data_IF_628466998601
#
_entry.id   IF_628466998601
#
_cell.length_a   1.000
_cell.length_b   1.000
_cell.length_c   1.000
_cell.angle_alpha   90.00
_cell.angle_beta   90.00
_cell.angle_gamma   90.00
#
_symmetry.space_group_name_H-M   'P 1'
#
loop_
_entity.id
_entity.type
_entity.pdbx_description
1 polymer ?
#
# COMPACT_ATOMS: atom_id res chain seq x y z
N UNK A 1 0.20 -8.14 -11.79
CA UNK A 1 0.37 -8.44 -12.89
C UNK A 1 1.44 -8.86 -13.27
N UNK A 2 0.79 -10.27 -13.64
CA UNK A 2 2.43 -11.51 -13.84
C UNK A 2 2.04 -11.35 -15.36
N UNK A 3 3.13 -11.18 -15.61
CA UNK A 3 3.93 -11.28 -17.65
C UNK A 3 4.67 -11.92 -17.69
N UNK A 4 5.07 -13.29 -16.42
CA UNK A 4 6.10 -14.60 -17.30
C UNK A 4 5.06 -14.90 -18.07
N UNK A 5 5.57 -15.88 -18.33
CA UNK A 5 5.42 -16.99 -18.96
C UNK A 5 5.33 -18.27 -18.02
N UNK A 6 4.48 -19.55 -18.26
CA UNK A 6 4.71 -20.37 -17.51
C UNK A 6 5.70 -21.65 -17.64
N UNK A 7 6.71 -21.21 -17.74
CA UNK A 7 7.98 -22.03 -17.34
C UNK A 7 7.66 -23.44 -17.20
N UNK A 8 7.87 -25.05 -17.87
CA UNK A 8 8.16 -26.28 -17.67
C UNK A 8 9.61 -26.00 -16.47
N UNK A 9 8.57 -26.98 -15.08
CA UNK A 9 9.48 -27.76 -14.13
C UNK A 9 11.26 -27.72 -14.53
N UNK A 10 11.92 -27.94 -16.41
CA UNK A 10 12.72 -27.57 -16.43
C UNK A 10 13.89 -26.93 -16.71
N UNK A 11 12.75 -25.35 -16.64
CA UNK A 11 13.05 -24.70 -16.92
C UNK A 11 14.71 -23.56 -15.52
N UNK A 12 15.65 -23.09 -16.10
CA UNK A 12 16.64 -22.63 -15.07
C UNK A 12 15.94 -21.23 -14.60
N UNK A 13 15.03 -21.01 -15.40
CA UNK A 13 13.71 -19.72 -14.91
C UNK A 13 13.00 -20.05 -13.99
N UNK A 14 12.57 -19.03 -12.88
CA UNK A 14 11.26 -19.53 -11.85
C UNK A 14 10.48 -19.77 -12.31
N UNK A 15 9.50 -20.63 -11.93
CA UNK A 15 8.39 -20.55 -12.09
C UNK A 15 7.41 -19.86 -11.48
N UNK A 16 5.95 -19.79 -12.07
CA UNK A 16 4.68 -19.50 -11.91
C UNK A 16 4.65 -19.37 -10.25
N UNK A 17 4.83 -20.69 -9.65
CA UNK A 17 4.59 -20.81 -8.39
C UNK A 17 5.44 -19.95 -7.43
N UNK A 18 6.88 -20.12 -8.30
CA UNK A 18 8.26 -19.34 -7.81
C UNK A 18 7.65 -17.63 -7.48
N UNK A 19 7.26 -17.22 -8.39
CA UNK A 19 7.24 -15.30 -8.75
C UNK A 19 5.80 -15.23 -7.94
N UNK A 20 5.08 -16.01 -7.79
CA UNK A 20 3.69 -16.00 -7.15
C UNK A 20 3.88 -16.00 -5.69
N UNK A 21 4.78 -16.94 -5.54
CA UNK A 21 5.00 -16.60 -3.88
C UNK A 21 5.82 -15.50 -3.41
N UNK A 22 7.25 -15.26 -4.25
CA UNK A 22 7.59 -13.75 -3.90
C UNK A 22 7.00 -12.91 -4.34
N UNK A 23 6.18 -12.33 -4.94
CA UNK A 23 5.08 -11.10 -5.08
C UNK A 23 4.33 -11.23 -4.11
N UNK A 24 3.71 -12.18 -3.46
CA UNK A 24 2.65 -12.60 -2.46
C UNK A 24 3.65 -12.43 -1.02
N UNK A 25 4.80 -12.52 -0.52
CA UNK A 25 5.58 -12.29 0.51
C UNK A 25 5.78 -10.88 0.66
N UNK A 26 6.36 -10.08 -0.59
CA UNK A 26 6.89 -8.81 -0.34
C UNK A 26 5.78 -7.81 -0.49
N UNK A 27 4.76 -8.48 -0.86
CA UNK A 27 2.96 -7.44 -0.63
C UNK A 27 2.24 -8.24 0.38
N UNK A 28 2.86 -8.98 1.31
CA UNK A 28 1.54 -9.40 2.50
C UNK A 28 1.32 -8.61 3.18
N UNK A 29 1.89 -7.47 3.19
CA UNK A 29 1.19 -6.38 4.30
C UNK A 29 0.25 -5.27 3.17
N UNK A 30 -0.48 -5.74 2.22
CA UNK A 30 -1.17 -4.78 1.36
C UNK A 30 -2.49 -5.39 0.66
N UNK A 31 -3.47 -5.10 0.81
CA UNK A 31 -4.80 -5.93 0.00
C UNK A 31 -4.49 -5.63 -1.32
N UNK A 32 -3.81 -6.49 -2.15
CA UNK A 32 -3.60 -7.17 -3.37
C UNK A 32 -4.53 -8.62 -3.91
N UNK A 33 -4.69 -8.50 -5.06
CA UNK A 33 -4.76 -9.27 -6.42
C UNK A 33 -3.84 -9.59 -7.39
N UNK A 34 -3.84 -11.03 -7.79
CA UNK A 34 -3.00 -11.25 -8.97
C UNK A 34 -3.34 -11.36 -9.92
N UNK A 35 -2.77 -11.41 -11.29
CA UNK A 35 -3.21 -11.10 -12.50
C UNK A 35 -2.41 -12.17 -13.72
N UNK A 36 -2.94 -13.35 -13.91
CA UNK A 36 -1.54 -13.96 -14.91
C UNK A 36 -1.64 -13.72 -16.30
N UNK A 37 -1.23 -13.05 -16.74
CA UNK A 37 -1.20 -12.84 -18.39
C UNK A 37 -1.10 -14.25 -19.32
N UNK A 38 -0.37 -15.21 -18.81
CA UNK A 38 -0.29 -16.61 -19.30
C UNK A 38 -1.44 -17.15 -19.50
N UNK A 39 -2.51 -17.22 -18.15
CA UNK A 39 -3.48 -17.72 -18.50
C UNK A 39 -4.92 -16.89 -18.83
N UNK A 40 -5.27 -15.96 -18.04
CA UNK A 40 -6.07 -14.71 -18.63
C UNK A 40 -5.91 -13.84 -19.43
N UNK A 41 -5.04 -13.72 -20.22
CA UNK A 41 -4.44 -13.02 -21.47
C UNK A 41 -4.15 -11.29 -20.85
N UNK A 42 -4.69 -10.17 -21.39
CA UNK A 42 -4.14 -9.09 -21.05
C UNK A 42 -5.21 -8.81 -19.97
N UNK A 43 -4.81 -8.16 -18.79
CA UNK A 43 -6.19 -7.78 -17.86
C UNK A 43 -6.79 -6.21 -18.72
N UNK A 44 -8.28 -6.33 -18.88
CA UNK A 44 -9.32 -5.28 -19.65
C UNK A 44 -9.06 -3.42 -18.20
N UNK A 45 -9.42 -2.64 -19.37
CA UNK A 45 -9.60 -1.13 -18.27
C UNK A 45 -10.27 -1.15 -17.17
N UNK A 46 -11.41 -2.32 -17.47
CA UNK A 46 -12.30 -2.20 -16.28
C UNK A 46 -11.73 -3.30 -15.48
N UNK A 47 -10.50 -3.66 -15.19
CA UNK A 47 -9.54 -4.67 -14.03
C UNK A 47 -9.14 -3.75 -13.53
N UNK A 48 -8.36 -2.54 -14.77
CA UNK A 48 -7.28 -1.73 -14.34
C UNK A 48 -7.54 -0.70 -13.43
N UNK A 49 -9.03 0.04 -13.75
CA UNK A 49 -9.60 0.57 -12.88
C UNK A 49 -10.15 0.62 -11.59
N UNK A 50 -9.53 -0.78 -11.05
CA UNK A 50 -10.39 -1.12 -9.51
C UNK A 50 -9.28 -1.16 -8.38
N UNK A 51 -8.17 -0.75 -9.49
CA UNK A 51 -6.76 -1.12 -8.65
C UNK A 51 -6.40 0.83 -8.28
N UNK A 52 -5.66 1.34 -7.46
CA UNK A 52 -5.01 2.74 -7.28
C UNK A 52 -3.69 2.86 -7.95
N UNK A 53 -3.50 1.26 -7.53
CA UNK A 53 -1.69 0.87 -7.67
C UNK A 53 -1.48 -0.61 -8.68
N UNK A 54 -1.08 -0.59 -9.74
CA UNK A 54 -1.14 -1.53 -10.18
C UNK A 54 0.86 -2.24 -10.55
N UNK A 55 1.60 -3.40 -9.44
CA UNK A 55 2.79 -4.03 -9.97
C UNK A 55 2.50 -4.82 -11.13
N UNK A 56 3.90 -4.39 -12.30
CA UNK A 56 3.95 -5.45 -13.63
C UNK A 56 4.94 -5.64 -13.31
N UNK A 57 5.56 -7.16 -13.67
CA UNK A 57 6.33 -8.14 -13.32
C UNK A 57 6.67 -8.99 -14.50
N UNK A 58 7.80 -9.05 -15.09
CA UNK A 58 8.28 -9.95 -16.12
C UNK A 58 9.43 -10.46 -15.67
N UNK A 59 9.23 -11.23 -15.26
CA UNK A 59 11.14 -12.18 -15.24
C UNK A 59 11.61 -13.09 -16.09
N UNK A 60 10.75 -12.66 -17.25
CA UNK A 60 10.79 -13.61 -18.09
C UNK A 60 11.74 -13.06 -19.49
N UNK A 61 12.66 -13.82 -20.23
CA UNK A 61 13.89 -13.20 -21.37
C UNK A 61 13.39 -13.28 -23.18
N UNK A 62 11.99 -14.14 -22.86
CA UNK A 62 11.40 -14.23 -24.21
C UNK A 62 10.14 -13.00 -24.70
N UNK A 63 9.47 -12.64 -23.74
CA UNK A 63 8.37 -11.94 -24.09
C UNK A 63 7.76 -10.67 -22.95
N UNK A 64 7.60 -9.71 -23.53
CA UNK A 64 6.96 -8.65 -22.77
C UNK A 64 5.79 -8.05 -22.69
N UNK A 65 4.60 -9.02 -22.08
CA UNK A 65 2.97 -8.53 -22.87
C UNK A 65 2.44 -7.02 -22.69
N UNK A 66 3.63 -6.50 -21.96
CA UNK A 66 2.84 -5.25 -21.50
C UNK A 66 2.91 -3.95 -23.01
N UNK A 67 4.42 -4.37 -23.82
CA UNK A 67 4.24 -3.52 -24.91
C UNK A 67 2.62 -4.05 -26.40
N UNK A 68 1.86 -5.36 -26.02
CA UNK A 68 0.70 -5.17 -26.39
C UNK A 68 -0.25 -4.73 -25.79
N UNK A 69 -0.49 -4.02 -24.41
CA UNK A 69 -1.96 -3.53 -23.56
C UNK A 69 -0.90 -1.91 -23.44
N UNK A 70 -0.47 -1.17 -24.23
CA UNK A 70 -0.23 0.36 -24.35
C UNK A 70 -1.29 0.94 -24.18
N UNK A 71 -2.74 0.95 -24.67
CA UNK A 71 -4.23 1.34 -24.76
C UNK A 71 -4.50 1.57 -23.23
N UNK A 72 -4.52 0.64 -22.74
CA UNK A 72 -5.50 0.30 -21.02
C UNK A 72 -4.02 0.97 -19.96
N UNK A 73 -3.11 0.39 -20.29
CA UNK A 73 -2.12 1.29 -19.36
C UNK A 73 -1.61 2.82 -19.41
N UNK A 74 -1.83 3.15 -20.51
CA UNK A 74 -1.86 4.36 -20.81
C UNK A 74 -2.93 5.24 -20.40
N UNK A 75 -4.33 4.84 -20.64
CA UNK A 75 -5.28 5.24 -20.16
C UNK A 75 -5.31 5.30 -18.58
N UNK A 76 -5.11 4.21 -17.84
CA UNK A 76 -5.27 4.20 -16.47
C UNK A 76 -4.38 4.77 -15.41
N UNK A 77 -2.56 5.22 -16.42
CA UNK A 77 -1.85 6.34 -15.97
C UNK A 77 -2.45 7.75 -16.11
N UNK A 78 -2.91 8.08 -17.22
CA UNK A 78 -4.00 9.38 -17.75
C UNK A 78 -5.32 9.65 -16.63
N UNK A 79 -5.77 8.51 -15.84
CA UNK A 79 -6.33 8.51 -14.50
C UNK A 79 -5.86 8.74 -13.80
N UNK A 80 -4.30 8.87 -13.25
CA UNK A 80 -4.01 9.39 -12.25
C UNK A 80 -3.27 7.89 -11.30
N UNK A 81 -3.30 7.06 -12.04
CA UNK A 81 -3.09 4.91 -11.38
C UNK A 81 -1.35 5.46 -10.97
N UNK A 82 -1.33 4.53 -10.22
CA UNK A 82 0.46 4.23 -9.94
C UNK A 82 0.69 2.93 -10.52
N UNK A 83 2.04 3.17 -11.21
CA UNK A 83 2.51 1.89 -12.00
C UNK A 83 3.84 1.67 -11.62
N UNK A 84 4.44 0.14 -10.99
CA UNK A 84 5.37 -0.19 -10.48
C UNK A 84 5.78 -1.35 -11.84
N UNK A 85 7.24 -1.19 -12.39
CA UNK A 85 7.23 -2.01 -13.63
C UNK A 85 8.45 -2.26 -12.71
N UNK A 86 8.69 -4.26 -12.98
CA UNK A 86 10.39 -4.58 -13.19
C UNK A 86 10.45 -5.85 -14.00
N UNK A 87 11.19 -5.38 -14.42
CA UNK A 87 11.77 -6.31 -16.22
C UNK A 87 13.24 -6.95 -16.40
N UNK A 88 13.31 -7.63 -17.27
CA UNK A 88 14.16 -8.09 -17.67
C UNK A 88 14.35 -7.28 -18.95
N UNK A 89 15.59 -7.33 -20.09
CA UNK A 89 15.99 -7.56 -21.52
C UNK A 89 14.54 -5.98 -22.43
N UNK A 90 13.59 -6.67 -21.89
CA UNK A 90 12.21 -6.27 -22.94
C UNK A 90 12.00 -4.68 -22.79
N UNK A 91 12.56 -4.06 -22.25
CA UNK A 91 12.30 -2.59 -21.70
C UNK A 91 13.02 -1.67 -22.85
N UNK A 92 13.77 -2.19 -23.97
CA UNK A 92 14.25 -1.80 -25.32
C UNK A 92 13.40 -1.42 -26.37
N UNK A 93 12.58 -2.56 -25.86
CA UNK A 93 11.45 -2.88 -27.42
C UNK A 93 10.05 -2.15 -26.99
N UNK A 94 10.21 -1.97 -25.72
CA UNK A 94 8.69 -0.45 -25.85
C UNK A 94 8.59 0.33 -26.48
N UNK A 95 7.50 0.25 -27.61
CA UNK A 95 7.60 1.49 -27.92
C UNK A 95 7.80 2.98 -27.50
N UNK A 96 8.61 3.96 -28.65
CA UNK A 96 9.11 4.71 -27.61
C UNK A 96 8.35 5.68 -27.53
N UNK A 97 6.85 6.05 -28.11
CA UNK A 97 6.41 6.94 -27.13
C UNK A 97 5.48 6.57 -25.94
N UNK A 98 5.17 5.28 -26.12
CA UNK A 98 4.77 4.97 -24.40
C UNK A 98 6.47 5.15 -23.59
N UNK A 99 7.45 4.36 -23.71
CA UNK A 99 8.42 4.72 -22.93
C UNK A 99 9.05 6.32 -22.51
N UNK A 100 8.97 6.94 -23.66
CA UNK A 100 9.15 8.43 -23.22
C UNK A 100 8.22 9.17 -22.30
N UNK A 101 6.75 9.13 -22.65
CA UNK A 101 5.56 10.06 -21.98
C UNK A 101 5.21 9.23 -21.23
N UNK A 102 5.45 7.87 -20.86
CA UNK A 102 4.42 7.57 -19.78
C UNK A 102 5.55 6.74 -18.57
N UNK A 103 6.83 5.84 -18.66
CA UNK A 103 7.52 5.75 -18.24
C UNK A 103 8.62 6.32 -18.07
N UNK A 104 8.41 7.67 -18.86
CA UNK A 104 9.80 8.54 -18.67
C UNK A 104 11.23 7.83 -18.75
N UNK A 105 11.25 7.47 -19.84
CA UNK A 105 13.04 6.90 -20.06
C UNK A 105 13.09 7.34 -21.90
N UNK A 106 13.74 8.33 -22.22
CA UNK A 106 14.30 8.34 -24.11
C UNK A 106 14.54 6.85 -24.20
N UNK A 107 15.25 6.01 -24.13
CA UNK A 107 16.12 5.06 -24.32
C UNK A 107 16.75 4.33 -23.18
N UNK A 108 16.54 2.88 -23.45
CA UNK A 108 17.02 1.64 -22.81
C UNK A 108 18.03 0.71 -23.27
N UNK A 109 18.58 0.30 -22.71
CA UNK A 109 19.56 -0.67 -23.37
C UNK A 109 20.01 -1.83 -22.78
N UNK A 110 20.74 -3.03 -23.74
CA UNK A 110 20.18 -4.38 -22.50
C UNK A 110 22.00 -4.53 -22.41
N UNK A 111 22.10 -4.91 -20.97
CA UNK A 111 23.44 -5.88 -21.08
C UNK A 111 23.44 -7.31 -21.24
N UNK A 112 24.14 -8.03 -21.73
CA UNK A 112 23.97 -9.00 -22.34
C UNK A 112 25.34 -9.68 -21.94
N UNK A 113 26.13 -9.77 -21.18
CA UNK A 113 27.09 -9.97 -20.01
C UNK A 113 26.61 -10.55 -18.35
N UNK A 114 27.28 -11.20 -18.07
CA UNK A 114 27.03 -11.67 -16.59
C UNK A 114 28.32 -10.54 -15.88
N UNK A 115 27.37 -9.38 -15.58
CA UNK A 115 27.99 -7.92 -15.05
C UNK A 115 27.15 -7.97 -14.36
N UNK A 116 26.03 -7.58 -13.81
CA UNK A 116 24.72 -7.14 -12.78
C UNK A 116 25.20 -7.84 -12.15
N UNK A 117 25.81 -7.22 -11.14
CA UNK A 117 26.54 -7.60 -9.49
C UNK A 117 25.60 -7.03 -8.46
N UNK A 118 24.26 -6.16 -8.75
CA UNK A 118 23.79 -5.41 -8.00
C UNK A 118 23.40 -3.92 -8.27
N UNK A 119 22.48 -3.10 -7.63
CA UNK A 119 22.70 -1.67 -7.97
C UNK A 119 23.22 -0.53 -6.70
N UNK A 120 23.38 0.26 -6.62
CA UNK A 120 23.63 1.43 -5.46
C UNK A 120 22.97 2.44 -5.68
N UNK A 121 22.41 2.42 -4.88
CA UNK A 121 20.97 3.66 -4.32
C UNK A 121 21.56 4.65 -4.16
N UNK A 122 20.49 5.56 -4.88
CA UNK A 122 20.54 7.01 -4.95
C UNK A 122 19.25 7.46 -4.52
N UNK A 123 19.56 8.72 -4.48
CA UNK A 123 18.33 9.90 -3.66
C UNK A 123 17.41 9.10 -2.76
N UNK A 124 18.34 8.23 -1.88
CA UNK A 124 18.16 8.25 -0.47
C UNK A 124 17.44 6.39 -0.52
N UNK A 125 17.62 5.75 -1.86
CA UNK A 125 17.27 4.32 -1.87
C UNK A 125 18.50 3.44 -1.11
N UNK A 126 18.39 2.61 -1.12
CA UNK A 126 19.69 1.78 0.08
C UNK A 126 20.36 0.88 -1.30
N UNK A 127 21.13 0.41 -1.12
CA UNK A 127 22.13 -0.58 -2.31
C UNK A 127 21.60 -1.70 -2.24
N UNK A 128 21.30 -2.35 -3.26
CA UNK A 128 20.44 -3.62 -4.02
C UNK A 128 21.95 -4.50 -4.25
N UNK A 129 22.21 -5.39 -3.73
CA UNK A 129 22.88 -6.78 -3.92
C UNK A 129 21.64 -8.18 -4.80
N UNK A 130 22.57 -8.77 -5.63
CA UNK A 130 21.95 -10.24 -6.52
C UNK A 130 21.98 -10.92 -5.30
N UNK A 131 20.75 -11.63 -5.47
CA UNK A 131 20.82 -13.30 -4.62
C UNK A 131 21.20 -14.31 -5.28
N UNK A 132 22.64 -14.60 -5.01
CA UNK A 132 23.45 -15.62 -5.80
C UNK A 132 22.82 -16.96 -5.78
N UNK A 133 21.97 -17.25 -4.65
CA UNK A 133 21.36 -18.34 -5.04
C UNK A 133 20.05 -18.40 -5.77
N UNK A 134 19.74 -17.50 -5.95
CA UNK A 134 18.44 -17.45 -7.49
C UNK A 134 18.74 -17.04 -8.88
N UNK A 135 20.43 -17.54 -9.20
CA UNK A 135 20.89 -16.85 -10.42
C UNK A 135 20.51 -18.23 -11.40
N UNK A 136 19.89 -18.15 -12.40
CA UNK A 136 19.34 -19.25 -12.99
C UNK A 136 20.39 -20.14 -14.03
N UNK A 137 21.42 -19.30 -13.95
CA UNK A 137 22.65 -20.23 -14.95
C UNK A 137 23.90 -20.31 -14.34
N UNK A 138 24.23 -21.51 -14.19
CA UNK A 138 25.56 -21.73 -13.15
C UNK A 138 27.18 -20.64 -14.08
N UNK A 139 26.64 -20.85 -15.22
CA UNK A 139 27.98 -19.88 -16.50
C UNK A 139 27.72 -18.19 -16.17
N UNK A 140 26.86 -17.91 -15.47
CA UNK A 140 26.52 -16.55 -15.08
C UNK A 140 27.20 -16.02 -13.78
N UNK A 141 27.97 -17.41 -13.45
CA UNK A 141 28.51 -17.07 -11.99
C UNK A 141 27.67 -16.54 -11.00
N UNK A 142 28.09 -14.98 -10.24
CA UNK A 142 27.72 -14.31 -9.65
C UNK A 142 26.88 -13.17 -9.47
N UNK A 143 26.37 -13.24 -11.06
CA UNK A 143 26.35 -11.52 -11.54
C UNK A 143 24.99 -11.82 -12.53
N UNK A 144 23.98 -11.13 -12.58
CA UNK A 144 22.93 -11.41 -13.55
C UNK A 144 23.23 -10.60 -15.10
N UNK A 145 22.59 -11.34 -16.11
CA UNK A 145 22.44 -11.09 -17.59
C UNK A 145 21.41 -10.74 -17.78
N UNK A 146 21.22 -9.50 -18.62
CA UNK A 146 19.67 -8.49 -18.89
C UNK A 146 19.66 -7.77 -18.20
N UNK A 147 20.14 -7.17 -17.77
CA UNK A 147 19.58 -5.94 -16.88
C UNK A 147 19.79 -4.93 -18.03
N UNK A 148 18.57 -3.87 -17.68
CA UNK A 148 18.35 -2.41 -18.70
C UNK A 148 19.08 -1.21 -17.95
N UNK A 149 20.22 -0.83 -18.57
CA UNK A 149 20.14 1.06 -18.32
C UNK A 149 19.28 1.44 -19.48
N UNK A 150 18.93 3.32 -18.55
CA UNK A 150 17.88 3.81 -19.09
C UNK A 150 18.59 5.27 -19.27
N UNK A 151 18.59 6.01 -20.17
CA UNK A 151 18.42 7.47 -20.62
C UNK A 151 17.43 8.30 -20.09
N UNK A 152 17.48 8.69 -18.93
CA UNK A 152 15.74 9.01 -17.89
C UNK A 152 15.70 10.54 -19.14
N UNK A 153 14.09 10.28 -19.28
CA UNK A 153 13.44 11.29 -19.39
C UNK A 153 13.33 12.80 -18.69
N UNK A 154 13.22 13.98 -19.08
CA UNK A 154 13.30 15.34 -18.54
C UNK A 154 11.92 15.29 -17.08
N UNK A 155 12.70 14.93 -15.98
CA UNK A 155 11.38 15.49 -14.85
C UNK A 155 11.65 13.77 -13.97
N UNK A 156 12.44 12.58 -14.89
CA UNK A 156 12.66 11.03 -14.23
C UNK A 156 13.46 11.37 -13.23
N UNK A 157 13.65 10.79 -11.92
CA UNK A 157 14.70 11.11 -10.54
C UNK A 157 15.19 9.77 -11.10
N UNK A 158 16.44 9.23 -11.03
CA UNK A 158 17.31 8.25 -10.80
C UNK A 158 17.12 7.82 -9.78
N UNK A 159 16.99 5.99 -9.57
CA UNK A 159 17.04 5.54 -7.92
C UNK A 159 18.09 4.68 -8.11
N UNK A 160 18.31 4.06 -8.76
CA UNK A 160 19.89 2.82 -8.68
C UNK A 160 20.88 3.27 -10.13
N UNK A 161 21.86 2.69 -10.06
CA UNK A 161 22.88 3.26 -10.22
C UNK A 161 23.46 1.65 -10.53
N UNK A 162 23.69 1.20 -11.61
CA UNK A 162 24.02 -0.42 -11.91
C UNK A 162 25.34 -0.70 -11.43
N UNK A 163 25.70 -1.27 -10.83
CA UNK A 163 27.00 -1.80 -10.30
C UNK A 163 27.59 -3.16 -10.79
N UNK A 164 28.33 -2.90 -11.08
CA UNK A 164 29.75 -4.26 -12.69
C UNK A 164 30.50 -4.32 -12.35
N UNK A 165 30.22 -5.79 -12.32
CA UNK A 165 31.08 -6.91 -11.52
C UNK A 165 32.53 -6.13 -11.93
N UNK A 166 32.86 -6.23 -13.61
CA UNK A 166 34.29 -5.81 -14.15
C UNK A 166 34.26 -4.72 -14.49
N UNK A 167 33.67 -3.60 -13.87
CA UNK A 167 33.68 -2.34 -13.64
C UNK A 167 33.79 -1.72 -15.09
N UNK A 168 32.70 -2.03 -16.07
CA UNK A 168 32.81 -2.30 -17.38
C UNK A 168 32.31 -0.65 -17.38
N UNK A 169 33.36 0.83 -17.76
CA UNK A 169 32.77 1.76 -17.87
C UNK A 169 31.59 2.74 -18.27
N UNK A 170 31.08 1.71 -19.24
CA UNK A 170 30.05 2.27 -20.19
C UNK A 170 28.57 1.58 -19.61
N UNK A 171 28.65 0.86 -18.08
CA UNK A 171 27.69 0.00 -17.28
C UNK A 171 27.89 0.64 -15.93
N UNK A 172 29.19 0.96 -15.51
CA UNK A 172 29.02 1.21 -14.33
C UNK A 172 29.05 2.39 -13.63
N UNK A 173 27.92 2.57 -12.85
CA UNK A 173 26.83 3.75 -12.17
C UNK A 173 25.86 4.47 -13.63
N UNK A 174 25.81 3.50 -14.52
CA UNK A 174 24.49 3.67 -15.13
C UNK A 174 23.59 3.54 -15.20
N UNK A 175 22.19 4.77 -15.41
CA UNK A 175 20.85 4.29 -14.71
C UNK A 175 20.07 3.13 -14.85
N UNK A 176 19.74 2.40 -14.17
CA UNK A 176 19.21 0.82 -14.13
C UNK A 176 17.89 0.84 -13.51
N UNK A 177 17.37 1.78 -12.76
CA UNK A 177 16.04 2.30 -12.61
C UNK A 177 16.23 3.67 -12.31
N UNK A 178 14.53 4.35 -12.07
CA UNK A 178 14.19 5.36 -12.22
C UNK A 178 12.76 5.55 -11.72
N UNK A 179 12.34 6.61 -11.46
CA UNK A 179 11.16 7.01 -11.24
C UNK A 179 10.32 8.26 -11.36
N UNK A 180 9.40 8.75 -12.04
CA UNK A 180 8.88 9.61 -11.97
C UNK A 180 7.33 10.17 -10.98
N UNK A 181 7.27 11.52 -10.39
CA UNK A 181 6.06 11.71 -9.90
C UNK A 181 5.61 13.10 -10.56
N UNK A 182 4.65 12.57 -11.35
CA UNK A 182 3.12 14.14 -12.09
C UNK A 182 2.12 13.49 -11.88
N UNK A 183 1.16 13.77 -12.57
CA UNK A 183 -0.02 13.59 -12.68
C UNK A 183 0.10 12.19 -11.94
N UNK A 184 1.02 10.92 -12.05
CA UNK A 184 0.60 9.72 -11.82
C UNK A 184 2.08 9.50 -11.53
N UNK A 185 2.59 8.24 -10.92
CA UNK A 185 3.91 8.26 -10.20
C UNK A 185 3.96 6.60 -10.86
N UNK A 186 5.39 6.10 -11.32
CA UNK A 186 5.96 5.45 -11.67
C UNK A 186 6.71 5.19 -11.79
N UNK A 187 7.10 3.83 -10.97
CA UNK A 187 8.61 3.52 -10.97
C UNK A 187 9.12 2.21 -11.66
N UNK A 188 10.11 1.94 -12.85
CA UNK A 188 10.95 1.48 -13.66
C UNK A 188 12.18 0.77 -13.02
N UNK A 189 12.32 -0.87 -13.09
CA UNK A 189 13.23 -0.98 -12.57
C UNK A 189 13.65 -2.06 -14.00
N UNK A 190 15.34 -1.80 -14.39
CA UNK A 190 15.69 -2.70 -15.43
C UNK A 190 15.78 -3.63 -15.14
N UNK A 191 15.73 -4.08 -13.77
CA UNK A 191 16.05 -5.65 -13.22
C UNK A 191 15.04 -6.38 -12.58
N UNK A 192 15.12 -6.86 -12.67
CA UNK A 192 14.02 -7.94 -11.62
C UNK A 192 13.60 -8.23 -10.36
N UNK A 193 13.18 -7.37 -9.41
CA UNK A 193 13.21 -7.87 -7.58
C UNK A 193 13.11 -9.41 -7.61
N UNK A 194 12.85 -10.29 -8.09
CA UNK A 194 13.05 -11.96 -7.73
C UNK A 194 14.37 -12.51 -7.42
N UNK A 195 15.45 -11.85 -8.61
CA UNK A 195 16.61 -12.37 -8.38
C UNK A 195 17.60 -11.31 -7.27
N UNK A 196 17.00 -10.07 -6.40
CA UNK A 196 17.56 -9.98 -5.75
C UNK A 196 17.68 -10.36 -4.55
N UNK A 197 18.52 -9.60 -3.43
CA UNK A 197 18.23 -9.78 -1.39
C UNK A 197 17.43 -9.47 -1.43
N UNK A 198 16.14 -10.67 -0.91
CA UNK A 198 14.99 -10.04 -0.01
C UNK A 198 14.95 -9.28 1.13
N UNK A 199 15.54 -9.03 1.74
CA UNK A 199 15.94 -7.96 2.86
C UNK A 199 16.07 -6.24 2.26
N UNK A 200 16.58 -5.84 0.79
CA UNK A 200 16.61 -5.22 0.39
C UNK A 200 15.37 -4.86 -0.59
N UNK A 201 14.84 -6.08 -1.16
CA UNK A 201 13.51 -5.80 -1.60
C UNK A 201 12.36 -5.18 -0.72
N UNK A 202 11.77 -6.14 0.76
CA UNK A 202 10.91 -6.26 1.27
C UNK A 202 11.28 -4.45 2.28
N UNK A 203 12.64 -3.64 2.10
CA UNK A 203 12.59 -2.36 2.58
C UNK A 203 12.28 -1.40 1.23
N UNK A 204 12.57 -1.94 0.09
CA UNK A 204 12.43 -0.43 -1.28
C UNK A 204 10.50 -1.06 -1.58
N UNK A 205 10.11 -2.14 -1.25
CA UNK A 205 8.73 -2.41 -1.87
C UNK A 205 7.62 -1.46 -0.26
N UNK A 206 8.36 -1.40 0.90
CA UNK A 206 7.56 -0.51 1.90
C UNK A 206 7.73 0.49 1.23
N UNK A 207 9.01 1.34 0.84
CA UNK A 207 9.16 2.76 0.64
C UNK A 207 8.05 3.14 -0.95
N UNK A 208 8.26 2.00 -1.51
CA UNK A 208 7.46 2.76 -2.71
C UNK A 208 6.06 2.73 -2.75
N UNK A 209 4.89 1.73 -1.97
CA UNK A 209 4.33 1.87 -1.72
C UNK A 209 3.92 3.01 -0.79
N UNK A 210 4.33 3.01 0.15
CA UNK A 210 4.26 4.81 1.04
C UNK A 210 4.60 5.55 -0.02
N UNK A 211 5.11 5.61 -0.77
CA UNK A 211 4.92 6.80 -2.06
C UNK A 211 3.78 6.60 -2.90
N UNK A 212 3.38 5.61 -3.38
CA UNK A 212 1.91 5.52 -4.00
C UNK A 212 1.09 5.96 -2.87
N UNK A 213 0.96 6.08 -1.72
CA UNK A 213 -0.25 6.37 -1.00
C UNK A 213 -0.95 5.04 -0.30
N UNK A 214 0.03 4.10 -0.81
CA UNK A 214 -0.79 2.26 -0.47
C UNK A 214 -0.50 2.82 1.36
N UNK A 215 -1.75 2.04 1.89
CA UNK A 215 -1.56 1.87 3.36
C UNK A 215 -1.24 0.25 3.42
N UNK A 216 -0.43 -0.04 4.31
CA UNK A 216 -0.24 -1.26 4.90
C UNK A 216 -1.61 -1.91 5.39
N UNK A 217 -2.22 -2.83 5.08
CA UNK A 217 -3.19 -3.35 6.32
C UNK A 217 -2.84 -3.46 8.14
N UNK A 218 -1.83 -3.73 8.16
CA UNK A 218 -1.08 -3.64 9.57
C UNK A 218 -1.20 -1.54 9.85
N UNK A 219 -1.14 -0.86 9.02
CA UNK A 219 -1.43 0.25 8.99
C UNK A 219 -2.96 1.00 9.25
N UNK A 220 -3.49 0.65 8.64
CA UNK A 220 -5.29 0.21 8.28
C UNK A 220 -6.04 0.04 9.86
N UNK A 221 -5.07 -1.24 10.55
CA UNK A 221 -5.24 -1.06 11.63
C UNK A 221 -5.03 -0.17 12.74
N UNK A 222 -4.02 0.66 12.19
CA UNK A 222 -3.76 1.54 13.15
C UNK A 222 -4.35 2.89 12.61
N UNK A 223 -5.44 3.52 11.78
CA UNK A 223 -6.08 4.35 11.39
C UNK A 223 -7.18 4.93 12.72
N UNK A 224 -6.93 5.82 13.42
CA UNK A 224 -7.83 6.65 14.49
C UNK A 224 -8.94 6.24 14.34
N UNK A 225 -9.22 5.06 15.40
CA UNK A 225 -10.54 4.36 15.77
C UNK A 225 -11.62 5.56 15.62
N UNK A 226 -12.46 5.89 14.31
CA UNK A 226 -12.89 6.84 14.54
C UNK A 226 -14.11 6.32 15.63
N UNK A 227 -14.38 7.03 17.06
CA UNK A 227 -14.91 6.79 17.52
C UNK A 227 -15.96 8.27 17.50
N UNK A 228 -17.33 7.45 17.06
CA UNK A 228 -18.53 8.91 17.01
C UNK A 228 -18.87 8.61 18.47
N UNK A 229 -19.20 10.20 18.58
CA UNK A 229 -20.25 10.33 19.93
C UNK A 229 -21.11 11.40 19.92
N UNK A 230 -22.27 10.83 20.02
CA UNK A 230 -23.83 11.27 19.25
C UNK A 230 -24.90 11.14 20.63
N UNK A 231 -25.32 12.54 20.40
CA UNK A 231 -26.97 12.35 21.11
C UNK A 231 -28.22 13.05 20.46
N UNK A 232 -29.44 12.52 20.73
CA UNK A 232 -30.98 12.84 19.82
C UNK A 232 -31.79 12.25 21.07
N UNK A 233 -32.50 13.15 21.13
CA UNK A 233 -32.51 14.58 20.69
C UNK A 233 -31.80 15.81 21.37
N UNK A 234 -31.41 16.78 20.67
CA UNK A 234 -30.41 17.69 21.18
C UNK A 234 -30.65 19.46 20.58
N UNK A 235 -31.94 20.13 21.50
CA UNK A 235 -31.68 20.22 22.80
C UNK A 235 -32.83 18.87 23.40
N UNK A 236 -32.70 18.53 24.53
CA UNK A 236 -33.72 17.41 25.14
C UNK A 236 -35.05 17.56 26.03
N UNK A 237 -35.77 17.33 26.55
CA UNK A 237 -36.75 16.98 27.47
C UNK A 237 -37.17 16.12 28.12
N UNK A 238 -37.10 15.38 29.04
CA UNK A 238 -35.65 15.10 30.38
C UNK A 238 -34.37 14.21 29.38
N UNK A 239 -35.20 13.58 28.57
CA UNK A 239 -34.86 12.33 27.31
C UNK A 239 -34.01 12.40 26.91
N UNK A 240 -32.47 11.69 26.35
CA UNK A 240 -32.25 11.65 25.19
C UNK A 240 -31.25 10.02 25.04
N UNK A 241 -31.24 10.10 23.80
CA UNK A 241 -30.18 8.77 23.10
C UNK A 241 -28.99 9.46 22.78
N UNK A 242 -28.16 8.68 23.82
CA UNK A 242 -26.67 8.86 23.56
C UNK A 242 -25.88 7.51 22.64
N UNK A 243 -25.42 8.13 21.42
CA UNK A 243 -25.00 7.17 20.79
C UNK A 243 -23.78 6.88 20.27
N UNK A 244 -23.04 6.09 20.51
CA UNK A 244 -21.53 5.75 20.26
C UNK A 244 -21.22 4.55 19.32
N UNK A 245 -20.05 4.33 18.50
CA UNK A 245 -19.24 3.67 17.88
C UNK A 245 -18.03 2.96 18.47
N UNK A 246 -17.69 2.37 19.00
CA UNK A 246 -16.35 1.67 19.12
C UNK A 246 -16.14 -0.02 18.22
N UNK A 247 -15.06 -0.02 18.46
CA UNK A 247 -14.25 -1.37 18.04
C UNK A 247 -14.63 -2.34 18.81
N UNK A 248 -14.36 -3.66 18.13
CA UNK A 248 -14.98 -5.21 19.67
C UNK A 248 -13.84 -5.20 20.03
N UNK A 249 -12.44 -4.68 19.37
CA UNK A 249 -11.29 -5.15 20.49
C UNK A 249 -10.72 -3.77 21.83
N UNK A 250 -11.77 -3.27 21.33
CA UNK A 250 -11.35 -1.97 22.15
C UNK A 250 -12.45 -1.81 23.73
N UNK A 251 -13.16 -2.72 23.51
CA UNK A 251 -14.40 -2.68 24.63
C UNK A 251 -14.23 -3.16 26.21
N UNK A 252 -12.55 -3.33 26.50
CA UNK A 252 -12.32 -3.52 27.56
C UNK A 252 -11.93 -2.53 28.30
N UNK A 253 -13.17 -2.02 29.32
CA UNK A 253 -12.64 -0.55 30.47
C UNK A 253 -13.27 0.49 29.99
N UNK A 254 -14.54 0.78 29.19
CA UNK A 254 -15.55 1.88 28.36
C UNK A 254 -15.86 1.93 28.78
N UNK A 255 -15.68 3.65 29.83
CA UNK A 255 -16.61 4.42 30.78
C UNK A 255 -17.52 5.41 29.55
N UNK A 256 -18.80 5.53 29.95
CA UNK A 256 -19.84 6.65 29.47
C UNK A 256 -19.77 7.93 30.64
N UNK A 257 -19.34 8.85 30.94
CA UNK A 257 -19.49 9.46 32.24
C UNK A 257 -20.15 11.04 31.80
N UNK A 258 -20.99 11.70 32.17
CA UNK A 258 -21.89 12.98 31.98
C UNK A 258 -21.52 13.86 32.85
N UNK A 259 -21.00 14.72 32.70
CA UNK A 259 -20.35 16.02 33.50
C UNK A 259 -21.61 17.30 33.24
N UNK A 260 -21.13 18.09 34.57
CA UNK A 260 -21.99 19.40 34.69
C UNK A 260 -21.11 20.43 33.69
N UNK A 261 -21.58 21.80 34.08
CA UNK A 261 -20.27 22.94 33.36
C UNK A 261 -19.27 23.21 34.10
N UNK A 262 -19.48 22.50 35.71
CA UNK A 262 -18.08 22.66 36.55
C UNK A 262 -17.46 21.84 36.38
N UNK A 263 -17.42 20.50 35.81
CA UNK A 263 -16.66 19.45 35.84
C UNK A 263 -17.55 18.55 36.98
N UNK A 264 -18.34 18.71 37.40
CA UNK A 264 -18.79 17.29 37.90
C UNK A 264 -19.33 16.34 37.55
N UNK A 265 -18.69 14.80 38.15
CA UNK A 265 -19.75 13.41 37.89
C UNK A 265 -21.28 13.46 37.77
N UNK A 266 -22.42 13.71 37.12
CA UNK A 266 -23.37 13.88 37.40
C UNK A 266 -23.92 12.22 37.07
N UNK A 267 -23.35 11.55 36.28
CA UNK A 267 -24.14 9.90 35.63
C UNK A 267 -22.76 9.34 34.74
N UNK A 268 -22.68 8.07 35.51
CA UNK A 268 -21.86 6.99 34.94
C UNK A 268 -22.30 5.92 34.33
N UNK A 269 -22.47 5.15 33.07
CA UNK A 269 -22.99 4.46 32.48
C UNK A 269 -21.77 3.11 32.26
N UNK A 270 -21.92 2.01 32.71
CA UNK A 270 -20.43 0.91 32.51
C UNK A 270 -20.86 0.43 31.17
N UNK A 271 -20.46 0.96 30.14
CA UNK A 271 -20.61 0.22 28.36
C UNK A 271 -20.87 -1.02 28.58
N UNK A 272 -20.26 -1.71 28.95
CA UNK A 272 -20.53 -3.55 29.33
C UNK A 272 -20.60 -3.71 30.25
N UNK A 273 -21.60 -4.75 31.01
CA UNK A 273 -23.22 -4.89 30.17
C UNK A 273 -24.13 -3.87 29.98
N UNK A 274 -24.13 -2.86 30.03
CA UNK A 274 -25.54 -1.75 30.31
C UNK A 274 -26.25 -1.23 28.89
N UNK A 275 -24.88 -1.11 28.00
CA UNK A 275 -25.31 -0.89 26.62
C UNK A 275 -26.55 -1.41 25.75
N UNK A 276 -27.48 -1.35 25.09
CA UNK A 276 -27.92 -1.79 24.11
C UNK A 276 -26.95 -2.13 23.03
N UNK A 277 -26.44 -3.16 22.37
CA UNK A 277 -25.91 -3.27 21.92
C UNK A 277 -25.73 -4.86 21.67
N UNK A 278 -25.55 -5.23 20.21
CA UNK A 278 -25.54 -6.53 20.23
C UNK A 278 -24.02 -6.96 20.00
N UNK A 279 -23.38 -8.10 20.46
CA UNK A 279 -22.71 -9.20 20.67
C UNK A 279 -21.84 -8.79 19.46
N UNK A 280 -20.73 -8.18 18.85
CA UNK A 280 -19.79 -8.32 17.57
C UNK A 280 -20.35 -6.98 16.64
N UNK A 281 -21.38 -5.79 17.83
CA UNK A 281 -21.94 -4.95 16.75
C UNK A 281 -21.38 -3.44 17.10
N UNK A 282 -20.80 -2.68 16.40
CA UNK A 282 -19.73 -1.68 16.50
C UNK A 282 -20.12 -0.15 17.10
N UNK A 283 -22.12 -0.70 16.82
CA UNK A 283 -22.68 0.59 17.24
C UNK A 283 -23.47 0.06 18.59
N UNK A 284 -23.49 0.95 19.53
CA UNK A 284 -24.11 1.10 20.98
C UNK A 284 -24.51 2.23 21.56
N UNK A 285 -25.69 1.89 22.70
CA UNK A 285 -26.40 3.24 23.06
C UNK A 285 -26.73 3.05 24.36
N UNK A 286 -27.37 4.61 25.15
CA UNK A 286 -27.63 4.30 25.97
C UNK A 286 -28.41 5.54 26.16
N UNK A 287 -29.87 5.56 27.31
CA UNK A 287 -30.85 6.37 27.31
C UNK A 287 -30.34 7.30 28.71
N UNK A 288 -30.43 8.67 28.70
CA UNK A 288 -29.73 9.22 29.92
C UNK A 288 -31.52 10.06 30.09
N UNK A 289 -31.80 9.94 31.42
CA UNK A 289 -33.53 10.43 31.54
C UNK A 289 -33.29 11.62 32.49
N UNK A 290 -31.95 12.39 32.46
CA UNK A 290 -31.78 13.89 33.05
C UNK A 290 -31.66 13.95 35.07
N UNK A 291 -31.43 12.54 35.00
CA UNK A 291 -31.24 12.54 36.58
C UNK A 291 -29.40 11.98 37.04
N UNK A 292 -29.09 12.29 38.34
CA UNK A 292 -27.63 11.70 38.45
C UNK A 292 -27.93 10.68 38.92
N UNK A 293 -26.34 9.79 39.43
CA UNK A 293 -26.12 8.51 40.31
C UNK A 293 -27.08 8.21 41.16
N UNK A 294 -27.91 9.42 42.30
CA UNK A 294 -28.39 9.44 43.04
C UNK A 294 -30.14 9.23 42.84
N UNK A 295 -30.49 8.94 41.34
CA UNK A 295 -31.91 9.22 40.51
C UNK A 295 -32.23 10.83 41.24
N UNK A 296 -31.84 11.60 41.34
CA UNK A 296 -32.20 13.02 41.42
C UNK A 296 -32.38 13.76 40.19
N UNK A 297 -33.63 14.60 39.69
CA UNK A 297 -33.67 15.35 38.52
C UNK A 297 -32.23 16.01 38.63
N UNK A 298 -31.84 16.56 37.59
CA UNK A 298 -30.47 17.70 37.45
C UNK A 298 -31.48 19.37 37.22
N UNK A 299 -30.74 19.86 37.05
CA UNK A 299 -31.40 21.59 36.56
C UNK A 299 -31.25 21.48 34.88
N UNK A 300 -31.66 21.97 34.58
CA UNK A 300 -32.05 22.63 33.03
C UNK A 300 -30.60 23.18 32.92
N UNK A 301 -29.58 23.05 31.55
CA UNK A 301 -28.40 23.59 31.67
C UNK A 301 -27.53 22.67 30.54
N UNK A 302 -26.58 22.79 30.35
CA UNK A 302 -25.37 22.60 29.57
C UNK A 302 -24.44 21.52 30.42
N UNK A 303 -24.94 20.03 29.48
CA UNK A 303 -23.81 19.05 29.85
C UNK A 303 -22.68 18.38 29.21
N UNK A 304 -22.05 17.67 29.45
CA UNK A 304 -21.19 17.19 28.53
C UNK A 304 -21.13 15.62 28.58
N UNK A 305 -21.39 14.71 27.65
CA UNK A 305 -21.19 13.19 27.56
C UNK A 305 -19.93 13.11 26.95
N UNK A 306 -19.04 12.57 27.79
CA UNK A 306 -17.51 11.94 27.69
C UNK A 306 -17.59 10.09 27.55
N UNK A 307 -16.77 9.86 26.67
CA UNK A 307 -16.43 8.37 26.23
C UNK A 307 -14.79 8.04 26.47
N UNK A 308 -14.68 7.40 27.26
CA UNK A 308 -13.59 6.97 27.93
C UNK A 308 -12.97 5.46 27.19
N UNK A 309 -12.26 5.42 26.38
CA UNK A 309 -11.94 4.02 25.81
C UNK A 309 -9.90 4.00 26.32
N UNK A 310 -9.64 2.72 26.13
CA UNK A 310 -8.27 2.62 26.44
C UNK A 310 -7.21 3.75 25.67
N UNK A 311 -7.41 4.04 24.50
CA UNK A 311 -6.68 4.62 23.65
C UNK A 311 -7.09 6.11 23.70
N UNK A 312 -8.43 6.34 23.55
CA UNK A 312 -8.96 8.18 23.25
C UNK A 312 -10.21 8.30 23.87
N UNK A 313 -10.33 9.51 23.80
CA UNK A 313 -11.34 9.86 24.54
C UNK A 313 -12.20 11.06 23.91
N UNK A 314 -13.79 10.75 23.53
CA UNK A 314 -14.28 11.60 22.88
C UNK A 314 -15.42 12.25 23.82
N UNK A 315 -16.02 13.44 23.32
CA UNK A 315 -16.70 13.96 24.41
C UNK A 315 -17.95 15.11 23.22
N UNK A 316 -19.17 15.06 23.96
CA UNK A 316 -20.00 15.84 23.52
C UNK A 316 -21.27 16.67 23.95
N UNK A 317 -21.11 17.66 23.31
CA UNK A 317 -22.23 18.86 24.40
C UNK A 317 -23.44 19.00 24.18
N UNK A 318 -24.42 18.89 25.30
CA UNK A 318 -25.64 18.61 25.43
C UNK A 318 -26.29 19.57 26.36
N UNK A 319 -27.72 20.24 25.41
CA UNK A 319 -28.43 20.74 25.96
C UNK A 319 -29.96 20.40 26.86
N UNK A 320 -30.00 20.33 27.87
CA UNK A 320 -31.50 19.74 28.81
C UNK A 320 -32.14 20.87 28.96
N UNK A 321 -33.19 20.81 28.18
CA UNK A 321 -34.32 22.01 28.42
C UNK A 321 -35.35 21.12 29.73
N UNK A 322 -35.66 21.99 30.52
CA UNK A 322 -37.29 21.21 30.84
C UNK A 322 -38.25 22.35 30.91
#
# INVERSE_FOLDING_TARGET
VDGTQDYPASSPFPSDEDMDDFYSEILNGYNITSWDVAADGMPPLTEYAKYSTIIWHTDDIVNFPLDDDFYNAKSYLLAGGNLLISAWKLLYDIQENFSEYYLHYNSSYTNDQSDFAGAFGLNGFPDIAVDMDKIPLAFWGDNLQYVNKFIPADGAEAIYGFNSAINDPDWENAICAQRFFGDYKVYVFGFPLYYMEQSSIDQIIDMIMADFGEMSVADETLLPIQISLTNYPNPFNPTTTISFEINTESTKGTELIIYNLKGQNVKSFNCFPECNGVQGDTSNSVVWDGKDDNGKPVSSGIYFAKLNTNNQTVSKKMLLMK
#
